data_IF_971234870607
#
_entry.id   IF_971234870607
#
_cell.length_a   1.000
_cell.length_b   1.000
_cell.length_c   1.000
_cell.angle_alpha   90.00
_cell.angle_beta   90.00
_cell.angle_gamma   90.00
#
_symmetry.space_group_name_H-M   'P 1'
#
loop_
_entity.id
_entity.type
_entity.pdbx_description
1 polymer ?
#
# COMPACT_ATOMS: atom_id res chain seq x y z
N UNK A 1 89.85 -120.00 -187.24
CA UNK A 1 90.79 -118.49 -187.30
C UNK A 1 89.52 -117.86 -187.41
N UNK A 2 88.30 -117.53 -187.57
CA UNK A 2 87.61 -116.08 -188.06
C UNK A 2 86.42 -116.00 -186.87
N UNK A 3 85.89 -116.39 -185.64
CA UNK A 3 85.27 -116.02 -184.58
C UNK A 3 85.72 -115.92 -183.34
N UNK A 4 87.35 -115.86 -182.78
CA UNK A 4 88.01 -114.54 -182.30
C UNK A 4 86.77 -113.52 -182.34
N UNK A 5 86.58 -112.77 -183.43
CA UNK A 5 86.20 -111.17 -183.22
C UNK A 5 84.43 -110.99 -182.36
N UNK A 6 84.03 -112.45 -182.18
CA UNK A 6 82.75 -112.40 -181.67
C UNK A 6 83.28 -112.42 -180.08
N UNK A 7 84.43 -112.67 -179.85
CA UNK A 7 84.91 -112.53 -178.47
C UNK A 7 85.33 -111.66 -177.54
N UNK A 8 84.63 -110.04 -178.48
CA UNK A 8 85.04 -109.10 -178.31
C UNK A 8 83.89 -107.70 -177.67
N UNK A 9 82.65 -107.79 -178.81
CA UNK A 9 82.00 -107.06 -179.01
C UNK A 9 80.75 -107.46 -177.80
N UNK A 10 80.76 -108.57 -177.50
CA UNK A 10 79.92 -109.35 -176.01
C UNK A 10 80.12 -108.67 -174.56
N UNK A 11 82.15 -108.93 -174.58
CA UNK A 11 82.45 -108.56 -173.59
C UNK A 11 82.59 -107.28 -173.54
N UNK A 12 82.52 -106.40 -174.51
CA UNK A 12 82.51 -104.81 -174.17
C UNK A 12 80.96 -104.05 -174.18
N UNK A 13 79.84 -105.03 -174.84
CA UNK A 13 79.18 -104.51 -174.02
C UNK A 13 77.78 -104.31 -172.74
N UNK A 14 78.42 -106.14 -172.23
CA UNK A 14 78.58 -106.27 -171.23
C UNK A 14 78.83 -105.43 -169.71
N UNK A 15 80.11 -105.52 -169.85
CA UNK A 15 80.81 -104.47 -169.09
C UNK A 15 80.50 -102.69 -168.90
N UNK A 16 80.01 -102.37 -169.53
CA UNK A 16 79.09 -100.94 -169.60
C UNK A 16 78.29 -100.88 -168.97
N UNK A 17 77.55 -101.99 -168.63
CA UNK A 17 75.94 -102.36 -167.88
C UNK A 17 76.25 -102.27 -166.62
N UNK A 18 77.41 -103.12 -166.05
CA UNK A 18 77.72 -103.15 -164.64
C UNK A 18 78.37 -101.56 -164.09
N UNK A 19 79.10 -100.78 -165.19
CA UNK A 19 79.62 -99.63 -164.55
C UNK A 19 78.55 -98.31 -164.18
N UNK A 20 77.57 -98.65 -165.12
CA UNK A 20 76.01 -97.38 -164.86
C UNK A 20 75.21 -98.10 -163.67
N UNK A 21 74.96 -99.18 -163.45
CA UNK A 21 74.43 -99.82 -162.36
C UNK A 21 75.01 -99.50 -160.58
N UNK A 22 76.36 -99.34 -160.88
CA UNK A 22 77.04 -99.49 -159.54
C UNK A 22 77.31 -97.46 -159.76
N UNK A 23 77.26 -96.57 -160.50
CA UNK A 23 76.78 -95.50 -160.27
C UNK A 23 75.87 -94.92 -159.43
N UNK A 24 74.75 -95.52 -159.92
CA UNK A 24 72.96 -95.08 -159.33
C UNK A 24 73.14 -95.54 -158.07
N UNK A 25 73.99 -97.03 -157.76
CA UNK A 25 74.19 -97.00 -155.60
C UNK A 25 75.09 -96.00 -155.57
N UNK A 26 75.57 -95.76 -155.53
CA UNK A 26 76.50 -95.10 -154.84
C UNK A 26 75.98 -93.74 -154.45
N UNK A 27 74.85 -93.13 -155.55
CA UNK A 27 74.24 -92.00 -155.33
C UNK A 27 73.04 -92.18 -154.24
N UNK A 28 72.24 -92.99 -154.59
CA UNK A 28 71.20 -93.14 -153.34
C UNK A 28 71.88 -93.83 -151.90
N UNK A 29 72.86 -94.29 -152.07
CA UNK A 29 73.48 -94.30 -150.67
C UNK A 29 74.51 -92.99 -150.59
N UNK A 30 74.37 -91.74 -150.83
CA UNK A 30 74.60 -90.55 -150.57
C UNK A 30 73.52 -89.39 -150.01
N UNK A 31 72.58 -89.71 -150.74
CA UNK A 31 71.46 -89.52 -149.94
C UNK A 31 70.86 -89.95 -149.13
N UNK A 32 71.17 -91.56 -149.00
CA UNK A 32 70.40 -91.79 -147.24
C UNK A 32 71.23 -91.69 -146.56
N UNK A 33 72.63 -91.27 -146.45
CA UNK A 33 73.57 -90.73 -145.24
C UNK A 33 73.06 -89.00 -144.84
N UNK A 34 72.60 -88.32 -146.43
CA UNK A 34 72.42 -87.16 -145.43
C UNK A 34 70.94 -86.90 -145.10
N UNK A 35 69.79 -87.96 -145.41
CA UNK A 35 68.83 -88.39 -144.64
C UNK A 35 68.77 -88.37 -142.94
N UNK A 36 69.93 -89.62 -142.91
CA UNK A 36 70.32 -89.93 -141.15
C UNK A 36 71.05 -88.96 -140.63
N UNK A 37 71.52 -88.35 -141.43
CA UNK A 37 72.09 -86.85 -140.33
C UNK A 37 71.52 -85.95 -139.76
N UNK A 38 70.42 -85.64 -140.73
CA UNK A 38 69.21 -85.05 -140.74
C UNK A 38 68.25 -85.29 -139.34
N UNK A 39 68.60 -86.85 -139.32
CA UNK A 39 66.97 -86.98 -138.12
C UNK A 39 67.82 -87.28 -136.69
N UNK A 40 69.25 -87.47 -137.13
CA UNK A 40 70.17 -87.62 -135.62
C UNK A 40 70.35 -86.25 -135.07
N UNK A 41 70.06 -84.66 -135.85
CA UNK A 41 70.05 -83.30 -134.99
C UNK A 41 68.83 -82.97 -134.74
N UNK A 42 67.52 -83.52 -135.69
CA UNK A 42 66.32 -83.36 -135.60
C UNK A 42 65.93 -84.24 -133.83
N UNK A 43 66.63 -85.33 -133.68
CA UNK A 43 66.32 -85.71 -132.17
C UNK A 43 67.09 -85.29 -130.96
N UNK A 44 68.35 -84.49 -131.64
CA UNK A 44 69.29 -83.81 -130.83
C UNK A 44 68.41 -82.49 -130.12
N UNK A 45 67.96 -82.33 -130.71
CA UNK A 45 67.01 -80.63 -130.41
C UNK A 45 65.87 -80.90 -130.06
N UNK A 46 65.41 -82.17 -129.93
CA UNK A 46 64.24 -82.82 -129.45
C UNK A 46 64.27 -82.77 -127.80
N UNK A 47 65.53 -83.70 -127.44
CA UNK A 47 65.85 -83.84 -126.34
C UNK A 47 66.18 -82.82 -125.78
N UNK A 48 66.80 -82.07 -125.88
CA UNK A 48 67.26 -80.39 -125.56
C UNK A 48 66.34 -79.92 -125.21
N UNK A 49 64.71 -79.90 -125.90
CA UNK A 49 63.70 -79.52 -125.41
C UNK A 49 62.61 -79.58 -124.63
N UNK A 50 62.66 -81.33 -124.48
CA UNK A 50 62.31 -81.80 -123.62
C UNK A 50 62.65 -81.55 -122.12
N UNK A 51 64.29 -81.35 -122.06
CA UNK A 51 65.01 -81.23 -120.49
C UNK A 51 64.70 -79.85 -120.67
N UNK A 52 64.13 -78.85 -121.66
CA UNK A 52 64.46 -77.87 -120.86
C UNK A 52 63.02 -77.46 -120.24
N UNK A 53 61.82 -78.29 -121.17
CA UNK A 53 60.50 -78.44 -120.82
C UNK A 53 60.67 -78.51 -118.87
N UNK A 54 61.20 -80.26 -118.63
CA UNK A 54 61.72 -80.78 -117.61
C UNK A 54 62.34 -79.78 -116.42
N UNK A 55 62.97 -78.87 -116.82
CA UNK A 55 63.25 -78.02 -115.76
C UNK A 55 62.72 -77.35 -115.27
N UNK A 56 61.60 -76.56 -116.21
CA UNK A 56 60.88 -75.53 -116.09
C UNK A 56 59.73 -75.91 -115.33
N UNK A 57 58.87 -77.09 -115.36
CA UNK A 57 58.30 -77.87 -114.57
C UNK A 57 58.45 -78.14 -113.11
N UNK A 58 59.71 -79.00 -113.08
CA UNK A 58 60.10 -79.14 -111.89
C UNK A 58 60.59 -77.38 -110.93
N UNK A 59 60.67 -76.69 -111.32
CA UNK A 59 61.04 -75.46 -110.71
C UNK A 59 59.81 -74.78 -110.21
N UNK A 60 58.03 -74.64 -111.19
CA UNK A 60 56.90 -74.61 -110.84
C UNK A 60 56.52 -75.80 -109.37
N UNK A 61 56.86 -76.90 -109.79
CA UNK A 61 56.95 -77.68 -108.44
C UNK A 61 57.21 -77.35 -107.10
N UNK A 62 58.82 -77.04 -107.25
CA UNK A 62 59.12 -76.32 -106.20
C UNK A 62 58.58 -75.22 -105.34
N UNK A 63 58.62 -73.93 -106.31
CA UNK A 63 57.54 -72.81 -105.83
C UNK A 63 56.37 -73.14 -105.72
N UNK A 64 55.12 -73.96 -105.84
CA UNK A 64 54.30 -74.48 -105.79
C UNK A 64 54.13 -75.16 -104.10
N UNK A 65 55.39 -75.92 -104.20
CA UNK A 65 55.55 -76.69 -102.69
C UNK A 65 56.24 -75.43 -101.87
N UNK A 66 56.54 -74.50 -102.09
CA UNK A 66 56.87 -73.60 -101.27
C UNK A 66 55.61 -72.94 -100.63
N UNK A 67 54.79 -72.32 -101.36
CA UNK A 67 53.41 -71.42 -101.17
C UNK A 67 52.37 -72.72 -100.34
N UNK A 68 52.68 -73.54 -100.43
CA UNK A 68 52.01 -75.05 -100.01
C UNK A 68 52.23 -74.81 -98.71
N UNK A 69 53.65 -74.79 -98.15
CA UNK A 69 54.00 -75.19 -96.59
C UNK A 69 53.83 -73.52 -96.11
N UNK A 70 53.64 -72.44 -96.56
CA UNK A 70 53.38 -71.13 -96.15
C UNK A 70 52.00 -70.94 -95.77
N UNK A 71 51.14 -71.32 -96.62
CA UNK A 71 49.75 -70.84 -96.76
C UNK A 71 48.89 -72.01 -95.46
N UNK A 72 50.00 -73.39 -95.02
CA UNK A 72 49.62 -74.21 -94.18
C UNK A 72 50.69 -73.84 -93.02
N UNK A 73 51.31 -73.33 -92.72
CA UNK A 73 51.93 -72.55 -91.14
C UNK A 73 50.45 -71.23 -90.90
N UNK A 74 50.71 -70.48 -92.12
CA UNK A 74 49.31 -69.36 -91.74
C UNK A 74 47.89 -70.01 -91.15
N UNK A 75 47.43 -70.72 -91.89
CA UNK A 75 46.46 -71.67 -91.27
C UNK A 75 46.26 -72.30 -89.85
N UNK A 76 47.64 -72.58 -89.67
CA UNK A 76 47.89 -72.94 -88.33
C UNK A 76 48.22 -71.93 -87.40
N UNK A 77 48.65 -70.88 -87.67
CA UNK A 77 48.62 -69.36 -86.54
C UNK A 77 47.16 -69.36 -86.15
N UNK A 78 46.22 -69.03 -87.45
CA UNK A 78 45.16 -68.58 -87.51
C UNK A 78 43.99 -69.29 -86.53
N UNK A 79 44.11 -71.06 -86.45
CA UNK A 79 43.40 -71.67 -85.87
C UNK A 79 43.99 -71.31 -84.45
N UNK A 80 45.23 -71.49 -83.71
CA UNK A 80 45.95 -70.91 -82.67
C UNK A 80 45.02 -69.72 -82.08
N UNK A 81 45.04 -68.80 -82.72
CA UNK A 81 44.07 -67.46 -82.76
C UNK A 81 42.87 -67.67 -81.96
N UNK A 82 42.00 -68.28 -83.15
CA UNK A 82 40.75 -68.34 -82.78
C UNK A 82 40.57 -69.11 -81.44
N UNK A 83 41.48 -70.19 -81.33
CA UNK A 83 41.22 -71.41 -80.06
C UNK A 83 41.28 -70.47 -79.02
N UNK A 84 42.35 -69.56 -79.07
CA UNK A 84 42.50 -68.63 -78.18
C UNK A 84 41.44 -67.38 -77.53
N UNK A 85 40.64 -66.82 -79.01
CA UNK A 85 39.54 -65.83 -78.72
C UNK A 85 38.07 -66.91 -78.05
N UNK A 86 37.62 -68.32 -78.67
CA UNK A 86 36.82 -68.61 -78.22
C UNK A 86 36.88 -69.11 -76.33
N UNK A 87 38.17 -69.07 -75.73
CA UNK A 87 38.52 -69.70 -74.83
C UNK A 87 38.48 -68.38 -73.88
N UNK A 88 39.02 -67.49 -74.14
CA UNK A 88 38.57 -66.31 -73.56
C UNK A 88 36.83 -65.64 -73.34
N UNK A 89 36.03 -65.88 -74.81
CA UNK A 89 34.85 -65.62 -74.79
C UNK A 89 34.39 -66.37 -73.62
N UNK A 90 34.41 -67.59 -73.78
CA UNK A 90 33.73 -68.92 -72.79
C UNK A 90 34.18 -68.61 -71.17
N UNK A 91 35.57 -67.92 -70.77
CA UNK A 91 35.85 -67.23 -69.51
C UNK A 91 35.26 -66.31 -69.03
N UNK A 92 34.92 -65.64 -70.33
CA UNK A 92 34.12 -63.85 -70.13
C UNK A 92 32.72 -64.01 -69.55
N UNK A 93 31.98 -64.90 -70.29
CA UNK A 93 30.59 -65.74 -69.66
C UNK A 93 30.42 -66.18 -68.35
N UNK A 94 31.26 -66.64 -68.19
CA UNK A 94 31.27 -67.67 -66.46
C UNK A 94 31.12 -66.39 -65.68
N UNK A 95 32.52 -65.86 -66.19
CA UNK A 95 32.55 -64.24 -65.24
C UNK A 95 30.93 -63.06 -65.01
N UNK A 96 30.30 -63.23 -65.96
CA UNK A 96 29.23 -62.47 -66.13
C UNK A 96 27.88 -63.12 -65.16
N UNK A 97 28.03 -64.28 -65.83
CA UNK A 97 26.67 -65.43 -64.94
C UNK A 97 27.09 -65.00 -63.39
N UNK A 98 28.53 -65.37 -63.08
CA UNK A 98 28.38 -65.68 -61.72
C UNK A 98 28.33 -64.08 -61.05
N UNK A 99 28.98 -63.01 -61.89
CA UNK A 99 28.61 -61.50 -61.08
C UNK A 99 26.84 -61.28 -61.24
N UNK A 100 25.90 -61.67 -61.88
CA UNK A 100 24.63 -61.81 -62.03
C UNK A 100 24.05 -62.70 -61.02
N UNK A 101 24.69 -63.48 -60.94
CA UNK A 101 24.16 -64.26 -59.33
C UNK A 101 24.10 -63.85 -58.46
N UNK A 102 25.50 -63.21 -58.21
CA UNK A 102 25.75 -62.12 -56.92
C UNK A 102 25.40 -60.79 -56.69
N UNK A 103 24.89 -60.27 -57.62
CA UNK A 103 23.93 -58.76 -57.86
C UNK A 103 22.32 -58.96 -57.41
N UNK A 104 22.01 -60.16 -57.91
CA UNK A 104 20.46 -60.92 -57.53
C UNK A 104 20.58 -61.33 -55.53
N UNK A 105 21.78 -61.75 -55.83
CA UNK A 105 21.60 -62.29 -53.93
C UNK A 105 21.86 -61.08 -52.76
N UNK A 106 22.39 -59.79 -53.37
CA UNK A 106 22.71 -58.70 -53.11
C UNK A 106 21.21 -57.80 -52.60
N UNK A 107 20.67 -57.59 -54.12
CA UNK A 107 19.83 -56.98 -54.16
C UNK A 107 18.27 -57.71 -53.16
N UNK A 108 18.48 -59.10 -53.24
CA UNK A 108 17.37 -59.93 -52.06
C UNK A 108 17.76 -59.80 -50.68
N UNK A 109 18.86 -59.55 -50.16
CA UNK A 109 19.54 -59.24 -49.27
C UNK A 109 18.84 -58.09 -48.86
N UNK A 110 19.72 -56.86 -49.58
CA UNK A 110 18.65 -55.43 -49.48
C UNK A 110 17.31 -55.45 -49.09
N UNK A 111 16.18 -56.22 -49.93
CA UNK A 111 15.09 -56.13 -49.79
C UNK A 111 14.34 -56.39 -48.60
N UNK A 112 15.54 -57.50 -47.72
CA UNK A 112 14.80 -58.05 -46.50
C UNK A 112 14.91 -56.75 -45.51
N UNK A 113 16.74 -56.30 -45.34
CA UNK A 113 16.61 -55.34 -44.51
C UNK A 113 15.80 -53.85 -44.89
N UNK A 114 15.63 -53.65 -45.79
CA UNK A 114 14.96 -52.31 -45.95
C UNK A 114 13.26 -52.87 -45.39
N UNK A 115 12.54 -53.95 -45.54
CA UNK A 115 11.30 -55.10 -44.96
C UNK A 115 11.32 -54.92 -43.22
N UNK A 116 12.22 -54.98 -42.76
CA UNK A 116 12.90 -54.79 -41.40
C UNK A 116 12.98 -53.96 -40.48
N UNK A 117 14.06 -52.81 -41.55
CA UNK A 117 13.89 -51.16 -41.18
C UNK A 117 12.39 -50.69 -41.42
N UNK A 118 10.99 -50.83 -42.20
CA UNK A 118 10.32 -50.25 -41.94
C UNK A 118 9.28 -50.82 -41.11
N UNK A 119 9.34 -51.91 -40.74
CA UNK A 119 8.85 -52.86 -39.23
C UNK A 119 8.99 -52.49 -38.07
N UNK A 120 10.82 -52.06 -37.80
CA UNK A 120 11.30 -51.60 -36.72
C UNK A 120 10.87 -49.94 -36.82
N UNK A 121 10.66 -49.12 -37.48
CA UNK A 121 10.33 -48.06 -37.35
C UNK A 121 8.85 -47.91 -37.22
N UNK A 122 7.81 -48.82 -37.59
CA UNK A 122 6.70 -48.58 -37.49
C UNK A 122 6.61 -48.67 -36.11
N UNK A 123 6.98 -49.84 -35.28
CA UNK A 123 7.07 -50.64 -34.07
C UNK A 123 7.59 -49.37 -33.02
N UNK A 124 8.84 -48.40 -33.53
CA UNK A 124 9.15 -47.40 -32.54
C UNK A 124 8.06 -45.87 -32.57
N UNK A 125 7.54 -45.28 -33.63
CA UNK A 125 6.62 -45.15 -33.69
C UNK A 125 5.32 -44.99 -33.05
N UNK A 126 4.88 -46.00 -33.10
CA UNK A 126 4.05 -46.87 -31.97
C UNK A 126 4.12 -46.91 -30.38
N UNK A 127 5.39 -47.45 -30.23
CA UNK A 127 6.09 -47.07 -29.11
C UNK A 127 6.33 -45.23 -28.26
N UNK A 128 6.78 -44.81 -29.40
CA UNK A 128 6.31 -43.10 -29.06
C UNK A 128 4.79 -42.82 -28.50
N UNK A 129 4.08 -43.64 -29.52
CA UNK A 129 2.73 -42.72 -29.53
C UNK A 129 2.02 -43.26 -28.11
N UNK A 130 2.45 -44.65 -27.69
CA UNK A 130 2.14 -45.05 -26.38
C UNK A 130 2.53 -44.24 -25.14
N UNK A 131 3.97 -43.83 -25.16
CA UNK A 131 4.58 -43.38 -24.41
C UNK A 131 4.15 -42.14 -23.76
N UNK A 132 4.19 -41.32 -24.65
CA UNK A 132 3.34 -40.03 -24.70
C UNK A 132 1.68 -40.03 -24.02
N UNK A 133 0.79 -40.84 -24.69
CA UNK A 133 -0.07 -41.03 -23.96
C UNK A 133 -0.41 -40.99 -22.76
N UNK A 134 0.52 -42.14 -21.80
CA UNK A 134 1.00 -42.83 -20.78
C UNK A 134 1.81 -41.06 -20.09
N UNK A 135 2.22 -40.59 -20.21
CA UNK A 135 2.72 -39.26 -20.10
C UNK A 135 1.89 -38.32 -19.83
N UNK A 136 1.21 -37.99 -20.91
CA UNK A 136 -0.64 -37.27 -20.18
C UNK A 136 -1.20 -37.87 -19.49
N UNK A 137 -1.70 -39.29 -18.92
CA UNK A 137 -2.50 -39.61 -18.46
C UNK A 137 -1.61 -39.61 -16.91
N UNK A 138 -0.18 -39.72 -17.09
CA UNK A 138 0.93 -39.38 -15.51
C UNK A 138 0.42 -37.80 -14.79
N UNK A 139 0.65 -37.13 -16.15
CA UNK A 139 0.31 -35.60 -15.55
C UNK A 139 -0.61 -35.07 -15.31
N UNK A 140 -1.90 -35.74 -15.84
CA UNK A 140 -3.32 -35.16 -15.22
C UNK A 140 -3.69 -35.81 -13.86
N UNK A 141 -2.91 -37.03 -13.57
CA UNK A 141 -2.84 -37.67 -12.19
C UNK A 141 -2.02 -36.98 -11.28
N UNK A 142 -1.18 -36.56 -11.70
CA UNK A 142 -0.11 -35.05 -10.79
C UNK A 142 -0.51 -33.64 -10.41
N UNK A 143 -1.35 -33.49 -11.69
CA UNK A 143 -2.45 -32.30 -11.41
C UNK A 143 -3.41 -32.33 -9.98
N UNK A 144 -3.74 -33.42 -10.40
CA UNK A 144 -4.74 -33.39 -9.58
C UNK A 144 -4.97 -34.02 -8.01
N UNK A 145 -3.16 -34.97 -7.78
CA UNK A 145 -2.94 -34.95 -6.54
C UNK A 145 -2.45 -34.01 -6.19
N UNK A 146 -1.95 -32.75 -6.82
CA UNK A 146 -1.30 -31.52 -5.98
C UNK A 146 -2.40 -30.96 -5.58
N UNK A 147 -4.20 -30.78 -6.58
CA UNK A 147 -5.35 -30.22 -5.83
C UNK A 147 -5.88 -30.26 -4.82
N UNK A 148 -6.04 -32.03 -4.70
CA UNK A 148 -6.36 -32.26 -3.76
C UNK A 148 -5.16 -32.05 -2.38
N UNK A 149 -4.64 -32.03 -2.92
CA UNK A 149 -3.25 -31.92 -1.27
C UNK A 149 -3.14 -30.54 -1.21
N UNK A 150 -3.54 -29.48 -1.95
CA UNK A 150 -3.39 -27.95 -1.80
C UNK A 150 -4.87 -27.82 -0.89
N UNK A 151 -6.40 -28.31 -0.92
CA UNK A 151 -7.28 -28.28 -0.52
C UNK A 151 -7.59 -28.51 0.65
N UNK A 152 -6.71 -29.80 0.66
CA UNK A 152 -6.92 -30.65 2.34
C UNK A 152 -5.79 -30.08 3.52
N UNK A 153 -4.91 -29.24 3.08
CA UNK A 153 -3.49 -28.15 3.08
C UNK A 153 -4.52 -26.63 3.61
N UNK A 154 -5.12 -26.69 2.59
CA UNK A 154 -6.15 -25.29 3.17
C UNK A 154 -7.36 -25.69 4.24
N UNK A 155 -7.91 -26.96 4.08
CA UNK A 155 -8.95 -27.53 5.39
C UNK A 155 -8.46 -27.31 6.46
N UNK A 156 -6.81 -28.06 6.63
CA UNK A 156 -6.10 -28.49 7.84
C UNK A 156 -6.16 -26.85 8.71
N UNK A 157 -5.79 -26.20 7.61
CA UNK A 157 -4.84 -24.60 8.02
C UNK A 157 -6.09 -23.84 8.84
N UNK A 158 -7.00 -23.89 8.06
CA UNK A 158 -8.46 -23.18 8.18
C UNK A 158 -8.99 -24.00 10.24
N UNK A 159 -9.40 -25.07 9.83
CA UNK A 159 -9.42 -25.66 11.35
C UNK A 159 -8.65 -25.52 12.48
N UNK A 160 -7.32 -24.96 12.19
CA UNK A 160 -6.73 -25.21 13.05
C UNK A 160 -6.06 -23.47 13.69
N UNK A 161 -6.39 -22.51 12.38
CA UNK A 161 -6.21 -20.98 12.81
C UNK A 161 -7.54 -20.16 13.24
N UNK A 162 -8.62 -20.52 12.49
CA UNK A 162 -10.20 -20.59 12.95
C UNK A 162 -10.40 -21.06 14.00
N UNK A 163 -10.31 -21.97 14.34
CA UNK A 163 -11.37 -23.13 14.68
C UNK A 163 -10.42 -23.54 16.52
N UNK A 164 -9.17 -23.60 16.01
CA UNK A 164 -7.83 -24.02 16.88
C UNK A 164 -8.18 -25.64 17.46
N UNK A 165 -8.63 -26.31 16.29
CA UNK A 165 -8.72 -27.65 16.28
C UNK A 165 -7.69 -28.28 15.72
N UNK A 166 -7.19 -29.37 16.21
CA UNK A 166 -6.10 -30.20 14.93
C UNK A 166 -7.00 -31.03 14.36
N UNK A 167 -6.96 -31.65 12.87
CA UNK A 167 -7.35 -32.21 11.86
C UNK A 167 -7.42 -33.67 12.49
N UNK A 168 -6.56 -34.27 13.24
CA UNK A 168 -6.53 -35.22 13.75
C UNK A 168 -7.83 -35.68 14.91
N UNK A 169 -8.18 -34.68 15.32
CA UNK A 169 -9.75 -34.43 16.37
C UNK A 169 -10.55 -33.94 15.61
N UNK A 170 -10.58 -33.66 14.40
CA UNK A 170 -12.15 -33.09 14.02
C UNK A 170 -12.38 -34.49 13.21
N UNK A 171 -11.65 -35.51 12.21
CA UNK A 171 -11.90 -36.03 12.01
C UNK A 171 -12.83 -37.53 12.79
N UNK A 172 -12.35 -37.54 13.33
CA UNK A 172 -13.22 -38.54 14.62
C UNK A 172 -14.50 -38.20 15.72
N UNK A 173 -14.56 -36.70 15.35
CA UNK A 173 -15.66 -36.12 16.25
C UNK A 173 -16.69 -35.45 15.20
N UNK A 174 -17.00 -35.74 14.04
CA UNK A 174 -18.33 -35.28 13.76
C UNK A 174 -19.17 -36.41 13.44
N UNK A 175 -20.29 -35.80 14.73
CA UNK A 175 -21.53 -36.97 14.61
C UNK A 175 -22.35 -37.34 13.36
N UNK A 176 -22.56 -38.22 13.31
CA UNK A 176 -23.55 -39.14 12.04
C UNK A 176 -24.58 -38.19 12.01
N UNK A 177 -25.17 -37.36 13.18
CA UNK A 177 -26.84 -36.45 13.36
C UNK A 177 -26.62 -35.53 12.48
N UNK A 178 -25.82 -34.90 12.14
CA UNK A 178 -25.56 -33.63 11.93
C UNK A 178 -25.68 -33.16 10.68
N UNK A 179 -27.23 -32.44 9.94
CA UNK A 179 -27.00 -31.81 8.70
C UNK A 179 -26.76 -30.93 8.55
N UNK A 180 -25.67 -30.99 7.54
CA UNK A 180 -24.74 -30.16 6.85
C UNK A 180 -25.29 -28.68 6.91
N UNK A 181 -25.98 -28.65 5.83
CA UNK A 181 -27.26 -27.39 5.53
C UNK A 181 -27.29 -26.69 6.59
N UNK A 182 -28.44 -27.50 7.31
CA UNK A 182 -29.22 -26.80 8.21
C UNK A 182 -28.07 -25.95 9.76
N UNK A 183 -26.81 -27.16 9.60
CA UNK A 183 -26.02 -26.59 10.25
C UNK A 183 -25.07 -24.93 10.18
N UNK A 184 -24.29 -24.92 8.62
CA UNK A 184 -24.13 -23.79 7.75
C UNK A 184 -25.17 -22.82 8.15
N UNK A 185 -26.43 -22.88 7.65
CA UNK A 185 -27.68 -21.67 7.73
C UNK A 185 -27.73 -21.10 9.38
N UNK A 186 -27.34 -22.06 10.03
CA UNK A 186 -27.06 -21.93 11.46
C UNK A 186 -26.01 -20.89 12.07
N UNK A 187 -25.16 -21.51 11.83
CA UNK A 187 -23.92 -20.55 11.69
C UNK A 187 -24.01 -19.11 11.08
N UNK A 188 -24.56 -18.67 9.56
CA UNK A 188 -24.38 -17.72 8.85
C UNK A 188 -25.89 -16.55 9.62
N UNK A 189 -26.74 -17.59 10.31
CA UNK A 189 -27.64 -16.36 11.08
C UNK A 189 -26.87 -16.12 11.89
N UNK A 190 -26.02 -16.84 12.81
CA UNK A 190 -25.35 -16.60 14.36
C UNK A 190 -24.06 -15.69 14.08
N UNK A 191 -23.52 -15.44 12.77
CA UNK A 191 -22.27 -14.95 12.06
C UNK A 191 -23.44 -13.03 11.62
N UNK A 192 -24.43 -13.60 11.36
CA UNK A 192 -25.09 -12.18 11.20
C UNK A 192 -25.76 -11.48 12.36
N UNK A 193 -26.47 -12.26 13.33
CA UNK A 193 -26.50 -11.50 14.66
C UNK A 193 -25.22 -11.18 15.21
N UNK A 194 -24.24 -11.84 15.30
CA UNK A 194 -22.76 -11.11 15.75
C UNK A 194 -22.67 -9.73 15.22
N UNK A 195 -22.51 -9.64 14.09
CA UNK A 195 -21.95 -8.97 12.89
C UNK A 195 -23.08 -7.81 13.46
N UNK A 196 -24.23 -7.58 13.43
CA UNK A 196 -25.41 -6.99 13.66
C UNK A 196 -25.32 -6.50 15.25
N UNK A 197 -24.62 -7.00 16.50
CA UNK A 197 -23.86 -6.05 17.55
C UNK A 197 -23.00 -5.27 17.61
N UNK A 198 -22.63 -4.91 16.20
CA UNK A 198 -21.38 -4.04 16.09
C UNK A 198 -19.92 -4.48 17.30
N UNK A 199 -19.15 -3.26 16.85
CA UNK A 199 -17.77 -3.38 17.66
C UNK A 199 -18.15 -3.59 19.03
N UNK A 200 -17.55 -4.31 19.92
CA UNK A 200 -17.81 -4.31 21.26
C UNK A 200 -16.74 -3.54 22.16
N UNK A 201 -17.13 -2.70 22.76
CA UNK A 201 -16.49 -1.59 23.08
C UNK A 201 -15.60 -2.35 24.59
N UNK A 202 -15.02 -3.30 24.85
CA UNK A 202 -14.21 -3.76 25.98
C UNK A 202 -13.57 -2.90 26.54
N UNK A 203 -13.98 -1.16 26.67
CA UNK A 203 -13.31 0.02 27.65
C UNK A 203 -14.32 0.11 28.39
N UNK A 204 -15.84 -0.40 28.10
CA UNK A 204 -17.17 0.21 28.45
C UNK A 204 -17.69 -0.07 29.86
N UNK A 205 -17.08 -0.98 30.56
CA UNK A 205 -16.78 -1.45 31.68
C UNK A 205 -16.00 -0.60 32.55
N UNK A 206 -14.95 -0.01 32.18
CA UNK A 206 -14.14 0.69 33.36
C UNK A 206 -14.31 2.48 33.03
N UNK A 207 -15.20 2.54 31.30
CA UNK A 207 -15.91 3.85 31.59
C UNK A 207 -17.19 4.28 32.44
N UNK A 208 -17.94 2.76 32.12
CA UNK A 208 -19.19 3.39 33.20
C UNK A 208 -18.46 3.53 34.31
N UNK A 209 -17.68 2.66 34.90
CA UNK A 209 -16.91 2.90 36.58
C UNK A 209 -16.98 4.21 36.70
N UNK A 210 -16.06 4.95 35.87
CA UNK A 210 -15.64 6.34 36.36
C UNK A 210 -16.38 7.55 36.05
N UNK A 211 -17.64 7.09 35.29
CA UNK A 211 -18.74 8.02 34.98
C UNK A 211 -19.16 7.67 36.05
N UNK A 212 -19.84 6.54 36.70
CA UNK A 212 -20.89 6.25 37.74
C UNK A 212 -20.32 6.45 38.84
N UNK A 213 -18.97 7.05 39.45
CA UNK A 213 -18.12 7.67 40.38
C UNK A 213 -18.18 9.16 40.60
N UNK A 214 -17.82 10.00 39.01
CA UNK A 214 -18.03 10.78 38.92
C UNK A 214 -19.59 11.41 39.41
N UNK A 215 -20.51 10.52 38.52
CA UNK A 215 -21.75 11.29 38.64
C UNK A 215 -22.34 11.40 40.39
N UNK A 216 -21.81 10.11 40.80
CA UNK A 216 -21.95 10.29 42.31
C UNK A 216 -21.55 11.22 43.04
N UNK A 217 -20.37 11.61 43.06
CA UNK A 217 -19.67 12.75 43.72
C UNK A 217 -20.41 14.09 43.34
N UNK A 218 -20.31 14.56 41.97
CA UNK A 218 -21.52 15.69 42.07
C UNK A 218 -22.69 15.62 42.57
N UNK A 219 -23.61 14.10 42.78
CA UNK A 219 -24.61 14.74 43.38
C UNK A 219 -23.97 14.78 44.61
N UNK A 220 -23.71 14.03 45.69
CA UNK A 220 -22.96 14.37 47.03
C UNK A 220 -22.93 16.05 47.19
N UNK A 221 -22.41 16.59 46.08
CA UNK A 221 -21.82 17.92 45.89
C UNK A 221 -23.16 19.27 45.97
N UNK A 222 -23.88 18.19 44.90
CA UNK A 222 -25.09 19.25 44.59
C UNK A 222 -26.26 19.32 46.04
N UNK A 223 -26.32 17.99 46.91
CA UNK A 223 -26.66 17.92 47.70
C UNK A 223 -26.41 18.94 49.25
N UNK A 224 -24.84 18.76 49.21
CA UNK A 224 -23.99 19.87 50.07
C UNK A 224 -25.01 21.16 49.79
N UNK A 225 -24.57 21.73 48.80
CA UNK A 225 -24.57 23.27 48.10
C UNK A 225 -26.55 23.59 48.20
N UNK A 226 -27.23 22.03 48.26
CA UNK A 226 -28.56 22.83 48.05
C UNK A 226 -29.00 23.12 49.56
N UNK A 227 -28.28 21.85 50.08
CA UNK A 227 -28.35 22.13 52.08
C UNK A 227 -27.80 23.31 52.47
N UNK A 228 -26.56 23.82 52.16
CA UNK A 228 -26.42 25.37 52.01
C UNK A 228 -27.32 26.42 51.42
N UNK A 229 -27.56 26.71 50.75
CA UNK A 229 -28.68 27.52 50.65
C UNK A 229 -30.13 27.37 51.46
N UNK A 230 -30.44 26.77 51.65
CA UNK A 230 -31.56 26.26 52.52
C UNK A 230 -31.61 26.65 53.80
N UNK A 231 -29.84 26.68 54.77
CA UNK A 231 -29.59 27.01 55.86
C UNK A 231 -29.45 28.96 55.86
N UNK A 232 -28.92 29.56 54.83
CA UNK A 232 -28.63 30.54 54.80
C UNK A 232 -29.79 30.95 54.45
N UNK A 233 -30.99 30.84 53.54
CA UNK A 233 -32.00 31.51 53.84
C UNK A 233 -32.68 31.49 55.37
N UNK A 234 -32.73 30.37 55.90
CA UNK A 234 -33.45 30.68 57.50
C UNK A 234 -32.60 31.46 58.50
N UNK A 235 -31.30 31.62 58.31
CA UNK A 235 -30.40 32.85 58.75
C UNK A 235 -30.75 33.99 58.26
N UNK A 236 -31.30 34.61 56.88
CA UNK A 236 -31.53 35.74 56.71
C UNK A 236 -32.87 36.04 57.52
N UNK A 237 -33.76 34.94 57.21
CA UNK A 237 -35.42 35.39 57.78
C UNK A 237 -35.12 35.64 59.55
N UNK A 238 -33.91 34.97 60.08
CA UNK A 238 -33.87 35.36 61.39
C UNK A 238 -33.21 36.23 61.81
N UNK A 239 -32.58 36.57 60.75
CA UNK A 239 -31.86 37.74 60.91
C UNK A 239 -32.48 39.37 61.02
N UNK A 240 -33.34 38.97 60.11
CA UNK A 240 -34.73 40.03 59.29
C UNK A 240 -35.42 40.59 60.40
N UNK A 241 -36.19 39.53 61.40
CA UNK A 241 -36.84 39.09 62.17
C UNK A 241 -35.73 39.62 63.64
N UNK A 242 -34.77 40.12 63.61
CA UNK A 242 -33.91 40.52 64.76
C UNK A 242 -33.66 41.62 64.81
N UNK A 243 -33.41 42.40 63.21
CA UNK A 243 -33.50 43.91 62.74
C UNK A 243 -34.48 44.40 62.85
N UNK A 244 -35.94 43.75 62.76
CA UNK A 244 -37.06 44.46 62.84
C UNK A 244 -37.49 44.89 64.25
N UNK A 245 -37.08 43.84 65.07
CA UNK A 245 -37.32 44.08 66.77
C UNK A 245 -36.39 44.62 67.23
N UNK A 246 -34.99 45.23 66.71
CA UNK A 246 -34.05 46.32 67.23
C UNK A 246 -34.50 47.61 67.14
N UNK A 247 -35.51 47.17 65.57
CA UNK A 247 -35.72 48.72 64.94
C UNK A 247 -36.73 49.38 65.83
N UNK A 248 -37.79 48.78 65.89
CA UNK A 248 -39.29 48.83 66.20
C UNK A 248 -38.81 49.39 68.06
N UNK A 249 -38.05 48.78 68.83
CA UNK A 249 -37.17 49.39 70.10
C UNK A 249 -36.63 50.71 70.08
N UNK A 250 -35.57 50.99 69.37
CA UNK A 250 -35.62 52.19 68.51
C UNK A 250 -35.57 52.91 68.56
N UNK A 251 -36.02 52.61 67.39
CA UNK A 251 -37.48 53.79 67.08
C UNK A 251 -38.79 54.13 68.35
N UNK A 252 -38.97 53.65 68.99
CA UNK A 252 -39.51 54.00 70.17
C UNK A 252 -39.27 54.93 71.25
N UNK A 253 -37.83 54.23 71.27
CA UNK A 253 -36.48 54.82 72.11
C UNK A 253 -36.29 56.42 72.11
N UNK A 254 -36.08 56.55 70.59
CA UNK A 254 -35.88 57.95 70.02
C UNK A 254 -37.16 58.73 69.81
N UNK A 255 -38.73 58.29 69.62
CA UNK A 255 -39.53 59.01 69.22
C UNK A 255 -39.94 59.41 71.03
N UNK A 256 -40.01 58.82 71.87
CA UNK A 256 -40.43 58.93 73.17
C UNK A 256 -39.81 60.19 73.38
N UNK A 257 -37.90 59.79 73.86
CA UNK A 257 -37.17 61.19 73.70
C UNK A 257 -36.98 62.27 72.84
N UNK A 258 -37.50 62.32 71.46
CA UNK A 258 -37.81 62.99 70.38
C UNK A 258 -38.78 64.07 70.70
N UNK A 259 -40.20 63.66 71.35
CA UNK A 259 -41.50 64.60 72.13
C UNK A 259 -41.12 64.87 72.56
N UNK A 260 -40.04 64.29 74.21
CA UNK A 260 -39.41 64.81 75.57
C UNK A 260 -38.88 66.30 74.81
N UNK A 261 -37.90 65.83 74.48
CA UNK A 261 -36.54 67.07 74.48
C UNK A 261 -37.15 68.21 73.36
N UNK A 262 -38.45 67.93 72.67
CA UNK A 262 -39.08 69.06 71.69
C UNK A 262 -40.00 70.08 72.65
N UNK A 263 -40.91 69.50 73.54
CA UNK A 263 -41.69 70.01 74.20
C UNK A 263 -40.48 70.87 75.39
N UNK A 264 -39.34 70.30 75.50
CA UNK A 264 -38.55 71.20 76.37
C UNK A 264 -37.68 72.63 75.68
N UNK A 265 -37.23 72.00 74.75
CA UNK A 265 -37.11 73.31 74.00
C UNK A 265 -38.12 74.48 72.98
N UNK A 266 -39.04 73.75 72.87
CA UNK A 266 -39.89 74.70 72.42
C UNK A 266 -41.03 75.16 73.38
N UNK A 267 -40.99 74.81 75.04
CA UNK A 267 -41.41 74.85 75.73
C UNK A 267 -43.43 74.83 75.78
N UNK A 268 -43.94 73.67 74.87
CA UNK A 268 -44.71 73.63 74.78
C UNK A 268 -45.13 73.02 73.47
N UNK A 269 -45.57 72.82 72.67
CA UNK A 269 -45.95 71.74 71.53
C UNK A 269 -46.30 70.87 71.65
N UNK A 270 -46.28 69.14 70.33
CA UNK A 270 -46.30 68.28 70.28
C UNK A 270 -44.94 67.80 68.89
N UNK A 271 -44.53 66.93 69.12
CA UNK A 271 -43.39 66.30 67.91
C UNK A 271 -43.72 65.27 68.17
N UNK A 272 -43.51 64.07 66.93
CA UNK A 272 -43.41 62.78 66.80
C UNK A 272 -42.52 62.46 65.58
N UNK A 273 -42.25 60.69 65.63
CA UNK A 273 -41.95 60.25 64.42
C UNK A 273 -43.16 59.64 63.69
N UNK A 274 -43.29 59.57 62.48
CA UNK A 274 -43.98 58.67 61.51
C UNK A 274 -43.50 58.24 60.82
N UNK A 275 -43.70 56.60 60.75
CA UNK A 275 -43.28 55.25 59.75
C UNK A 275 -44.85 55.80 58.66
N UNK A 276 -43.32 55.80 57.20
CA UNK A 276 -44.07 56.39 56.29
C UNK A 276 -43.79 55.07 55.54
N UNK A 277 -44.98 53.92 54.65
CA UNK A 277 -44.65 53.10 54.22
C UNK A 277 -43.77 52.77 52.97
N UNK A 278 -43.23 51.93 52.60
CA UNK A 278 -41.98 52.42 51.66
C UNK A 278 -42.85 52.00 50.02
N UNK A 279 -42.54 52.41 48.78
CA UNK A 279 -42.93 52.32 47.86
C UNK A 279 -42.17 51.35 47.47
N UNK A 280 -43.15 50.15 46.28
CA UNK A 280 -42.09 49.29 45.64
C UNK A 280 -41.31 48.55 46.11
N UNK A 281 -41.35 47.77 47.60
CA UNK A 281 -40.75 47.35 48.39
C UNK A 281 -39.32 47.90 48.74
N UNK A 282 -39.18 49.10 48.88
CA UNK A 282 -38.21 49.72 49.38
C UNK A 282 -38.61 49.79 50.96
N UNK A 283 -37.38 50.12 51.94
CA UNK A 283 -37.80 50.17 53.22
C UNK A 283 -38.24 51.39 53.92
N UNK A 284 -39.34 51.61 54.97
CA UNK A 284 -40.40 52.43 55.21
C UNK A 284 -39.10 53.78 56.03
N UNK A 285 -39.85 54.65 54.86
CA UNK A 285 -39.34 56.25 55.68
C UNK A 285 -39.64 56.30 57.29
N UNK A 286 -38.82 57.28 57.72
CA UNK A 286 -39.60 58.15 58.59
C UNK A 286 -39.46 60.10 58.42
N UNK A 287 -40.91 60.55 58.62
CA UNK A 287 -41.25 61.48 58.42
C UNK A 287 -41.64 62.01 60.09
N UNK A 288 -41.18 63.48 60.11
CA UNK A 288 -40.86 64.10 61.20
C UNK A 288 -42.41 65.18 61.34
N UNK A 289 -43.32 65.04 62.15
CA UNK A 289 -44.38 65.86 62.30
C UNK A 289 -44.21 66.35 63.44
N UNK A 290 -44.10 68.17 63.54
CA UNK A 290 -44.01 69.12 64.25
C UNK A 290 -44.76 70.24 64.26
N UNK A 291 -45.76 70.23 65.43
CA UNK A 291 -46.42 71.43 66.07
C UNK A 291 -46.02 72.56 67.06
N UNK A 292 -45.22 73.12 66.68
CA UNK A 292 -45.22 74.40 67.87
C UNK A 292 -46.00 75.10 68.71
N UNK A 293 -45.88 75.90 69.65
CA UNK A 293 -47.17 76.51 70.49
C UNK A 293 -47.28 77.06 69.84
N UNK A 294 -49.19 77.27 69.13
CA UNK A 294 -50.04 78.41 68.67
C UNK A 294 -50.06 77.38 67.20
N UNK A 295 -49.50 76.43 66.60
CA UNK A 295 -49.55 76.69 65.92
C UNK A 295 -50.15 75.19 65.57
N UNK A 296 -50.51 74.84 63.75
CA UNK A 296 -50.96 73.64 63.32
C UNK A 296 -49.92 72.91 63.22
N UNK A 297 -50.07 71.82 63.05
CA UNK A 297 -49.12 70.54 62.70
C UNK A 297 -48.67 70.89 61.26
N UNK A 298 -47.75 70.33 61.29
CA UNK A 298 -46.82 70.60 60.11
C UNK A 298 -45.49 69.50 59.33
N UNK A 299 -45.19 69.27 58.60
CA UNK A 299 -44.03 68.38 58.61
C UNK A 299 -42.76 69.54 57.92
N UNK A 300 -41.46 69.07 58.13
CA UNK A 300 -40.32 69.85 58.64
C UNK A 300 -39.95 70.99 57.65
N UNK A 301 -40.22 70.56 56.63
CA UNK A 301 -40.01 71.42 55.29
C UNK A 301 -40.80 72.69 55.42
N UNK A 302 -42.38 72.73 56.20
CA UNK A 302 -43.01 73.73 56.34
C UNK A 302 -42.47 74.42 57.47
N UNK A 303 -41.65 74.55 58.21
CA UNK A 303 -41.19 74.96 59.60
C UNK A 303 -40.69 76.38 59.43
N UNK A 304 -39.40 77.07 59.80
CA UNK A 304 -39.20 78.72 59.48
C UNK A 304 -37.45 78.02 60.09
N UNK A 305 -36.61 78.86 59.04
CA UNK A 305 -35.33 78.37 59.40
C UNK A 305 -34.59 78.15 60.63
N UNK A 306 -34.95 79.07 61.68
CA UNK A 306 -34.78 78.64 63.26
C UNK A 306 -35.58 77.61 63.75
N UNK A 307 -36.77 77.45 63.80
CA UNK A 307 -37.87 76.09 63.94
C UNK A 307 -37.23 74.57 63.47
N UNK A 308 -36.68 74.56 62.25
CA UNK A 308 -36.49 73.68 61.38
C UNK A 308 -34.94 73.12 62.20
N UNK A 309 -33.93 74.55 62.48
CA UNK A 309 -32.75 73.69 62.94
C UNK A 309 -32.71 73.47 64.30
N UNK A 310 -33.87 74.18 65.45
CA UNK A 310 -34.14 73.20 66.72
C UNK A 310 -34.69 72.02 66.74
N UNK A 311 -35.56 72.01 65.65
CA UNK A 311 -36.53 70.57 65.50
C UNK A 311 -35.43 69.46 64.94
N UNK A 312 -34.46 69.50 64.28
CA UNK A 312 -33.08 68.76 64.14
C UNK A 312 -32.66 68.82 64.95
N UNK A 313 -31.91 69.48 65.89
CA UNK A 313 -31.12 69.37 66.95
C UNK A 313 -32.08 68.40 68.08
N UNK A 314 -33.01 68.87 68.04
CA UNK A 314 -34.08 67.84 69.19
C UNK A 314 -34.03 66.42 69.01
N UNK A 315 -34.01 65.97 67.25
CA UNK A 315 -33.77 64.72 66.97
C UNK A 315 -32.42 64.23 67.09
N UNK A 316 -31.69 64.79 66.51
CA UNK A 316 -30.37 64.59 67.09
C UNK A 316 -30.14 64.11 68.41
N UNK A 317 -30.32 64.76 69.19
CA UNK A 317 -30.13 64.79 70.65
C UNK A 317 -30.94 63.37 71.08
N UNK A 318 -32.33 63.41 70.69
CA UNK A 318 -32.61 62.22 71.40
C UNK A 318 -32.32 60.90 70.45
N UNK A 319 -31.51 60.79 69.49
CA UNK A 319 -31.13 59.85 69.18
C UNK A 319 -29.57 59.66 69.74
N UNK A 320 -28.60 60.89 70.39
CA UNK A 320 -27.59 60.61 71.31
C UNK A 320 -28.33 60.06 72.87
N UNK A 321 -29.31 60.69 73.10
CA UNK A 321 -29.27 60.03 73.94
C UNK A 321 -30.32 58.56 74.82
N UNK A 322 -30.56 58.12 73.40
CA UNK A 322 -30.88 56.69 73.22
C UNK A 322 -29.20 55.75 73.08
N UNK A 323 -28.85 56.24 72.59
CA UNK A 323 -27.63 56.03 71.92
C UNK A 323 -26.69 56.47 72.31
N UNK A 324 -25.84 56.75 73.23
CA UNK A 324 -24.69 57.60 73.37
C UNK A 324 -23.46 57.52 73.12
N UNK A 325 -22.78 58.58 72.00
CA UNK A 325 -21.34 58.35 71.18
C UNK A 325 -20.41 58.60 71.95
N UNK A 326 -19.21 58.25 72.55
CA UNK A 326 -17.95 58.55 73.43
C UNK A 326 -17.86 60.13 73.01
N UNK A 327 -17.85 60.70 71.97
CA UNK A 327 -17.58 62.03 71.30
C UNK A 327 -18.43 62.47 70.71
N UNK A 328 -18.95 63.79 70.68
CA UNK A 328 -19.34 64.55 69.73
C UNK A 328 -19.26 65.44 69.48
N UNK A 329 -18.81 66.25 67.96
CA UNK A 329 -18.29 67.44 67.37
C UNK A 329 -19.93 68.15 67.27
N UNK A 330 -19.98 69.56 67.19
CA UNK A 330 -20.66 69.85 66.43
C UNK A 330 -20.22 71.80 66.14
N UNK A 331 -20.53 71.93 64.86
CA UNK A 331 -20.24 73.03 63.89
C UNK A 331 -21.13 74.15 63.94
N UNK A 332 -20.99 75.23 64.76
CA UNK A 332 -21.50 76.51 64.11
C UNK A 332 -23.46 76.08 63.99
N UNK A 333 -24.01 75.14 64.70
CA UNK A 333 -24.81 74.67 65.54
C UNK A 333 -26.10 75.33 65.66
N UNK A 334 -25.78 76.92 66.23
CA UNK A 334 -26.84 77.32 66.36
C UNK A 334 -26.81 79.07 65.60
N UNK A 335 -26.56 79.03 64.88
CA UNK A 335 -26.26 80.23 63.70
C UNK A 335 -27.66 81.00 63.62
N UNK A 336 -28.93 79.56 63.56
CA UNK A 336 -30.21 80.06 63.29
C UNK A 336 -30.83 80.66 64.23
N UNK A 337 -30.34 80.16 65.45
CA UNK A 337 -30.85 80.54 66.75
C UNK A 337 -30.61 81.74 67.60
N UNK A 338 -31.82 82.07 68.26
CA UNK A 338 -31.88 83.80 69.12
C UNK A 338 -30.94 82.85 70.07
N UNK A 339 -30.81 84.33 71.15
CA UNK A 339 -29.97 84.15 72.50
C UNK A 339 -30.91 83.19 73.78
N UNK A 340 -32.58 83.12 73.28
CA UNK A 340 -33.07 82.57 74.59
C UNK A 340 -33.11 80.92 73.92
N UNK A 341 -33.25 80.57 73.01
CA UNK A 341 -33.41 78.99 72.25
C UNK A 341 -31.80 78.70 72.54
N UNK A 342 -30.46 79.36 72.44
CA UNK A 342 -29.28 78.73 72.59
C UNK A 342 -28.84 78.33 73.70
N UNK A 343 -29.75 79.39 74.85
CA UNK A 343 -29.21 78.79 76.26
C UNK A 343 -30.06 77.47 76.59
N UNK A 344 -31.51 77.16 75.97
CA UNK A 344 -31.88 76.10 76.00
C UNK A 344 -31.16 74.77 75.81
N UNK A 345 -30.44 74.90 74.22
CA UNK A 345 -30.05 74.18 73.60
C UNK A 345 -28.40 74.09 74.71
N UNK A 346 -27.99 74.93 74.88
CA UNK A 346 -26.57 74.33 75.75
C UNK A 346 -27.26 73.70 77.43
N UNK A 347 -27.93 73.74 77.59
CA UNK A 347 -29.05 72.91 78.94
C UNK A 347 -28.46 71.91 78.57
N UNK A 348 -29.30 71.52 77.18
CA UNK A 348 -29.37 70.17 76.94
C UNK A 348 -27.98 68.99 76.31
N UNK A 349 -27.27 69.84 76.30
CA UNK A 349 -25.98 69.46 75.67
C UNK A 349 -25.06 69.37 77.00
N UNK A 350 -25.21 69.95 78.18
CA UNK A 350 -25.02 69.86 79.27
C UNK A 350 -25.02 68.34 80.24
N UNK A 351 -26.36 68.34 79.72
CA UNK A 351 -26.35 67.22 80.10
C UNK A 351 -26.28 66.01 79.45
N UNK A 352 -26.28 66.38 78.05
CA UNK A 352 -25.70 64.88 77.45
C UNK A 352 -23.98 65.22 77.52
N UNK A 353 -23.43 65.86 77.73
CA UNK A 353 -21.93 66.03 78.49
C UNK A 353 -21.24 65.16 79.37
N UNK A 354 -22.55 64.83 80.27
CA UNK A 354 -22.57 64.11 81.32
C UNK A 354 -21.97 62.12 80.78
N UNK A 355 -22.30 62.18 79.98
CA UNK A 355 -21.96 60.76 79.47
C UNK A 355 -21.14 60.20 78.04
N UNK A 356 -21.18 61.47 77.39
CA UNK A 356 -20.83 61.94 76.36
C UNK A 356 -19.28 62.93 76.03
N UNK A 357 -18.34 63.23 75.08
CA UNK A 357 -17.33 64.16 75.42
C UNK A 357 -18.18 65.36 74.17
N UNK A 358 -18.56 66.53 74.59
CA UNK A 358 -19.41 67.43 73.91
C UNK A 358 -17.96 68.25 73.54
N UNK A 359 -17.73 68.66 72.24
CA UNK A 359 -16.63 69.30 71.34
C UNK A 359 -18.00 70.30 70.56
N UNK A 360 -17.85 71.20 70.94
CA UNK A 360 -18.56 72.76 70.43
C UNK A 360 -17.51 73.74 69.60
N UNK A 361 -17.95 73.85 68.02
CA UNK A 361 -17.20 74.81 67.49
C UNK A 361 -18.29 76.31 67.18
N UNK A 362 -17.91 77.21 68.00
CA UNK A 362 -19.32 78.25 67.76
C UNK A 362 -18.27 79.63 68.17
N UNK A 363 -18.91 80.73 67.70
CA UNK A 363 -18.79 82.30 67.27
C UNK A 363 -19.41 82.88 68.67
N UNK A 364 -20.74 82.31 69.17
CA UNK A 364 -21.91 82.43 69.75
C UNK A 364 -21.27 82.72 71.48
N UNK A 365 -21.63 83.68 72.06
CA UNK A 365 -21.64 84.12 73.37
C UNK A 365 -21.96 83.35 74.37
N UNK A 366 -23.04 82.61 73.92
CA UNK A 366 -23.85 82.04 75.25
C UNK A 366 -23.69 80.88 74.87
N UNK A 367 -23.17 80.16 73.93
CA UNK A 367 -22.84 78.49 74.00
C UNK A 367 -21.23 78.77 74.58
N UNK A 368 -20.33 79.94 74.38
CA UNK A 368 -19.37 79.80 75.21
C UNK A 368 -19.00 79.79 76.56
N UNK A 369 -19.99 80.69 77.14
CA UNK A 369 -20.37 80.70 78.17
C UNK A 369 -20.93 79.70 79.10
N UNK A 370 -21.61 78.59 78.41
CA UNK A 370 -22.03 77.13 79.04
C UNK A 370 -20.85 76.51 79.38
N UNK A 371 -19.30 76.36 78.33
CA UNK A 371 -18.57 75.41 78.24
C UNK A 371 -17.58 75.38 79.47
N UNK A 372 -17.05 74.24 79.53
CA UNK A 372 -15.84 73.96 81.09
C UNK A 372 -14.98 74.68 80.42
N UNK A 373 -14.36 74.64 79.06
CA UNK A 373 -12.95 75.08 78.70
C UNK A 373 -13.31 75.51 77.04
N UNK A 374 -12.64 75.93 77.04
CA UNK A 374 -12.57 77.10 75.71
C UNK A 374 -11.02 76.99 74.90
N UNK A 375 -11.45 76.56 73.68
CA UNK A 375 -10.15 76.33 72.46
C UNK A 375 -9.50 77.79 71.60
N UNK A 376 -8.84 78.88 71.72
CA UNK A 376 -9.21 79.67 70.84
C UNK A 376 -8.29 79.67 69.75
N UNK A 377 -8.69 79.58 68.73
CA UNK A 377 -7.63 79.96 67.51
C UNK A 377 -7.52 81.70 67.29
N UNK A 378 -6.00 81.48 66.61
CA UNK A 378 -5.32 82.73 66.70
C UNK A 378 -4.83 82.87 65.76
N UNK A 379 -4.37 83.95 64.82
CA UNK A 379 -3.19 83.97 63.62
C UNK A 379 -2.56 85.15 64.10
N UNK A 380 -1.32 84.33 64.85
CA UNK A 380 -0.39 85.61 64.83
C UNK A 380 0.68 86.21 63.66
N UNK A 381 0.67 84.71 63.16
CA UNK A 381 1.18 85.24 61.43
C UNK A 381 0.53 84.74 60.67
N UNK A 382 0.18 84.90 59.27
CA UNK A 382 -0.59 84.89 58.19
C UNK A 382 -0.31 83.36 57.81
N UNK A 383 -1.12 82.69 58.41
CA UNK A 383 -0.88 81.19 57.54
C UNK A 383 -0.72 80.61 58.53
N UNK A 384 -0.15 80.50 60.14
CA UNK A 384 0.15 79.79 61.10
C UNK A 384 -0.70 79.93 61.90
N UNK A 385 -1.61 79.07 62.55
CA UNK A 385 -2.83 78.80 63.73
C UNK A 385 -2.34 78.45 64.60
N UNK A 386 -2.10 79.31 65.77
CA UNK A 386 -1.73 78.80 67.19
C UNK A 386 -3.20 78.82 68.21
N UNK A 387 -3.38 77.40 68.95
CA UNK A 387 -3.93 77.28 69.58
C UNK A 387 -4.03 77.83 71.22
N UNK A 388 -4.86 78.51 71.50
CA UNK A 388 -4.88 78.93 72.83
C UNK A 388 -5.82 78.73 73.59
N UNK A 389 -5.94 78.05 75.14
CA UNK A 389 -6.39 77.54 75.89
C UNK A 389 -7.25 78.24 77.13
N UNK A 390 -8.11 78.52 77.45
CA UNK A 390 -8.94 79.27 78.55
C UNK A 390 -9.54 77.81 79.54
N UNK A 391 -9.93 77.81 80.54
CA UNK A 391 -10.78 76.93 81.40
C UNK A 391 -11.37 78.05 82.40
N UNK A 392 -13.29 77.90 81.82
CA UNK A 392 -13.95 78.32 82.29
C UNK A 392 -14.52 78.86 83.44
N UNK A 393 -14.22 77.43 84.35
CA UNK A 393 -15.16 76.39 85.43
C UNK A 393 -13.59 76.74 86.47
N UNK A 394 -13.77 77.24 87.63
CA UNK A 394 -13.12 76.96 89.13
C UNK A 394 -13.06 75.64 89.45
N UNK A 395 -11.65 75.28 89.47
CA UNK A 395 -11.74 73.72 90.00
C UNK A 395 -12.80 73.26 91.86
N UNK A 396 -13.26 72.82 91.38
CA UNK A 396 -13.96 72.31 92.33
C UNK A 396 -14.17 70.73 92.49
N UNK A 397 -13.58 70.18 93.12
CA UNK A 397 -13.73 68.59 93.54
C UNK A 397 -14.91 67.74 92.96
N UNK A 398 -14.70 67.10 91.42
CA UNK A 398 -15.29 66.07 90.84
C UNK A 398 -13.95 65.13 90.29
N UNK A 399 -13.83 64.48 91.83
CA UNK A 399 -13.09 63.08 91.23
C UNK A 399 -12.02 63.32 89.86
N UNK A 400 -10.39 62.65 90.18
CA UNK A 400 -10.14 62.01 88.86
C UNK A 400 -10.49 60.56 88.55
N UNK A 401 -11.49 60.08 86.92
CA UNK A 401 -10.82 58.78 86.89
C UNK A 401 -9.63 58.62 86.75
N UNK A 402 -9.54 57.32 87.46
CA UNK A 402 -8.11 57.14 87.00
C UNK A 402 -7.98 56.47 85.71
N UNK A 403 -6.76 56.54 85.30
CA UNK A 403 -6.89 55.59 83.79
C UNK A 403 -6.37 54.31 83.48
N UNK A 404 -7.60 53.95 82.63
CA UNK A 404 -7.72 52.07 82.55
C UNK A 404 -6.90 52.16 81.63
N UNK A 405 -5.82 51.18 81.48
CA UNK A 405 -4.89 50.31 80.17
C UNK A 405 -5.60 49.22 79.85
#
# INVERSE_FOLDING_TARGET
MERQAAAMAAEVRGQAGTRRDAAARVTELRIALTQLGGQVDAGKARIAEVERGLAQVAGRCDELAGEGRDLAAEAGRLDAERAAARARCEGLDAESTLLAASQAALDDERATLAARRTEAEAGHRDGLGRAAALADEAHKAEVKQAQVEAELGGARRRLEEEFGIPFERAAGAVPDSVNRDETLGRIEALRGLIAAMGPVNLLAIEEHRQVAERAQTLRTQLEDVQGTIAALRTLIVQLEDVIRIQFDQTFKAVHDEFSALFVRLFSGGRAGLELVPGVDGAEPGIDIIARPPGKKLRSLGALSGGERVMVAMALVFAMLKVRPSPFCVFDEIEAALDEANTRKVSEVLRELAVRSQIIMITHNKATMEASDVLYGVTMEEPGVSHMISVRLVAPDERAEPQPVG
#
